data_IF_535119341913
#
_entry.id   IF_535119341913
#
_cell.length_a   1.000
_cell.length_b   1.000
_cell.length_c   1.000
_cell.angle_alpha   90.00
_cell.angle_beta   90.00
_cell.angle_gamma   90.00
#
_symmetry.space_group_name_H-M   'P 1'
#
loop_
_entity.id
_entity.type
_entity.pdbx_description
1 polymer ?
#
# COMPACT_ATOMS: atom_id res chain seq x y z
N UNK A 1 -6.64 17.58 51.66
CA UNK A 1 -5.15 17.55 50.88
C UNK A 1 -5.69 16.29 49.59
N UNK A 2 -5.63 16.89 48.72
CA UNK A 2 -6.08 15.75 47.02
C UNK A 2 -4.06 14.89 47.20
N UNK A 3 -4.11 13.88 46.85
CA UNK A 3 -3.23 12.89 47.48
C UNK A 3 -3.01 12.91 45.78
N UNK A 4 -1.41 13.70 45.82
CA UNK A 4 -0.58 13.71 44.45
C UNK A 4 -0.59 12.59 43.87
N UNK A 5 -0.70 12.04 42.96
CA UNK A 5 -0.32 10.38 42.68
C UNK A 5 1.71 10.53 42.34
N UNK A 6 2.03 9.66 43.20
CA UNK A 6 3.30 9.00 42.88
C UNK A 6 3.95 9.15 41.45
N UNK A 7 5.01 10.02 41.20
CA UNK A 7 5.86 10.17 39.70
C UNK A 7 6.42 8.43 39.34
N UNK A 8 6.25 7.43 40.30
CA UNK A 8 7.43 6.50 40.70
C UNK A 8 5.96 5.52 40.12
N UNK A 9 4.85 5.23 40.29
CA UNK A 9 3.82 3.94 40.12
C UNK A 9 3.77 3.34 38.94
N UNK A 10 4.14 2.43 39.38
CA UNK A 10 3.91 1.01 37.89
C UNK A 10 3.09 0.93 37.31
N UNK A 11 1.58 1.70 37.98
CA UNK A 11 0.64 1.35 37.17
C UNK A 11 0.07 2.55 35.88
N UNK A 12 1.10 4.06 36.27
CA UNK A 12 1.01 4.93 35.59
C UNK A 12 1.89 4.90 34.05
N UNK A 13 3.00 4.37 34.83
CA UNK A 13 4.32 3.97 33.57
C UNK A 13 3.66 2.91 32.52
N UNK A 14 2.73 2.00 33.09
CA UNK A 14 1.67 0.74 32.53
C UNK A 14 0.98 1.41 31.54
N UNK A 15 0.09 2.07 31.61
CA UNK A 15 -0.62 2.90 31.02
C UNK A 15 0.05 3.99 29.88
N UNK A 16 0.63 4.62 30.09
CA UNK A 16 1.91 5.41 29.11
C UNK A 16 2.44 4.07 28.02
N UNK A 17 2.85 3.50 28.67
CA UNK A 17 3.43 2.31 27.60
C UNK A 17 2.31 1.99 26.47
N UNK A 18 1.02 1.60 27.33
CA UNK A 18 0.51 1.10 26.61
C UNK A 18 -0.08 2.00 25.63
N UNK A 19 -1.10 3.31 25.61
CA UNK A 19 -0.89 4.12 24.67
C UNK A 19 0.01 4.73 24.11
N UNK A 20 1.54 4.62 24.07
CA UNK A 20 2.38 4.71 23.39
C UNK A 20 2.67 3.54 22.05
N UNK A 21 2.62 2.29 22.86
CA UNK A 21 1.96 1.25 21.99
C UNK A 21 1.14 1.19 20.61
N UNK A 22 0.03 1.54 21.25
CA UNK A 22 -1.46 1.56 20.56
C UNK A 22 -1.04 2.80 19.43
N UNK A 23 -0.62 4.04 19.55
CA UNK A 23 -0.39 5.01 18.71
C UNK A 23 0.50 4.35 17.72
N UNK A 24 2.03 3.28 17.98
CA UNK A 24 2.28 3.61 17.00
C UNK A 24 2.00 1.89 16.02
N UNK A 25 0.85 1.37 16.72
CA UNK A 25 0.32 0.38 15.79
C UNK A 25 -0.75 0.85 14.65
N UNK A 26 -1.28 2.41 15.39
CA UNK A 26 -2.28 2.88 14.45
C UNK A 26 -1.53 3.60 13.22
N UNK A 27 -0.31 4.18 13.64
CA UNK A 27 0.55 4.67 12.88
C UNK A 27 1.77 3.96 11.68
N UNK A 28 1.17 2.91 11.82
CA UNK A 28 1.83 1.52 11.05
C UNK A 28 1.75 1.63 9.75
N UNK A 29 2.60 1.85 8.90
CA UNK A 29 1.77 1.86 7.44
C UNK A 29 1.20 0.73 6.97
N UNK A 30 -0.13 0.09 6.36
CA UNK A 30 -0.97 -0.67 6.42
C UNK A 30 -0.10 -1.46 5.39
N UNK A 31 0.24 -2.52 5.66
CA UNK A 31 1.24 -3.25 4.30
C UNK A 31 -0.40 -4.30 4.05
N UNK A 32 -0.40 -4.01 2.45
CA UNK A 32 -1.15 -4.91 1.71
C UNK A 32 -0.75 -6.40 1.82
N UNK A 33 -1.11 -7.72 2.91
CA UNK A 33 -0.59 -9.22 2.41
C UNK A 33 -0.89 -9.37 0.82
N UNK A 34 0.15 -9.60 -0.11
CA UNK A 34 -0.08 -10.41 -1.54
C UNK A 34 -0.98 -10.99 -1.81
N UNK A 35 -2.16 -10.93 -1.40
CA UNK A 35 -3.25 -11.98 -2.34
C UNK A 35 -3.04 -11.90 -3.51
N UNK A 36 -2.67 -13.15 -4.41
CA UNK A 36 -2.52 -13.36 -5.64
C UNK A 36 -3.74 -12.33 -6.44
N UNK A 37 -3.42 -11.33 -7.12
CA UNK A 37 -4.55 -10.54 -7.76
C UNK A 37 -4.74 -11.47 -9.18
N UNK A 38 -6.07 -10.70 -9.54
CA UNK A 38 -6.57 -11.59 -11.01
C UNK A 38 -5.29 -11.50 -11.64
N UNK A 39 -5.64 -12.67 -12.92
CA UNK A 39 -4.47 -12.67 -13.75
C UNK A 39 -5.11 -12.92 -15.55
N UNK A 40 -4.94 -11.78 -16.33
CA UNK A 40 -5.38 -11.75 -17.60
C UNK A 40 -4.92 -11.97 -18.62
N UNK A 41 -5.29 -12.46 -19.40
CA UNK A 41 -4.83 -13.06 -21.26
C UNK A 41 -4.43 -11.75 -21.54
N UNK A 42 -3.68 -10.71 -22.03
CA UNK A 42 -3.83 -10.16 -23.39
C UNK A 42 -3.02 -10.68 -24.76
N UNK A 43 -3.13 -9.38 -25.47
CA UNK A 43 -2.72 -9.98 -26.81
C UNK A 43 -0.97 -9.87 -26.52
N UNK A 44 -0.63 -9.46 -25.93
CA UNK A 44 1.03 -9.00 -25.38
C UNK A 44 1.72 -9.57 -24.16
N UNK A 45 0.49 -10.79 -24.15
CA UNK A 45 1.19 -11.63 -22.73
C UNK A 45 0.33 -11.58 -21.55
N UNK A 46 0.22 -12.20 -19.88
CA UNK A 46 -0.07 -11.89 -18.90
C UNK A 46 -0.17 -11.48 -18.28
N UNK A 47 -0.91 -10.38 -17.70
CA UNK A 47 -1.53 -9.87 -16.55
C UNK A 47 -1.69 -9.47 -15.21
N UNK A 48 -1.41 -8.91 -14.06
CA UNK A 48 -1.18 -9.26 -12.99
C UNK A 48 -1.92 -8.12 -12.21
N UNK A 49 -3.15 -7.45 -12.44
CA UNK A 49 -3.97 -6.79 -11.69
C UNK A 49 -4.20 -6.84 -9.42
N UNK A 50 -5.13 -6.10 -9.40
CA UNK A 50 -5.70 -5.97 -7.72
C UNK A 50 -7.08 -6.28 -7.94
N UNK A 51 -7.66 -6.63 -6.89
CA UNK A 51 -8.98 -6.27 -6.20
C UNK A 51 -9.00 -5.00 -5.01
N UNK A 52 -9.90 -4.05 -5.38
CA UNK A 52 -10.35 -3.10 -4.70
C UNK A 52 -11.61 -3.07 -4.56
N UNK A 53 -12.09 -3.75 -3.72
CA UNK A 53 -13.39 -3.95 -2.85
C UNK A 53 -14.27 -4.62 -4.35
N UNK A 54 -14.92 -4.58 -4.91
CA UNK A 54 -16.03 -5.31 -5.95
C UNK A 54 -15.73 -5.38 -7.53
N UNK A 55 -13.94 -4.10 -7.87
CA UNK A 55 -13.63 -4.02 -8.73
C UNK A 55 -11.98 -4.96 -9.05
N UNK A 56 -12.05 -5.09 -10.11
CA UNK A 56 -10.50 -5.74 -10.45
C UNK A 56 -9.60 -4.79 -11.15
N UNK A 57 -8.87 -4.07 -10.75
CA UNK A 57 -7.54 -3.08 -11.23
C UNK A 57 -6.97 -3.65 -11.78
N UNK A 58 -6.64 -2.92 -13.21
CA UNK A 58 -5.50 -3.25 -13.56
C UNK A 58 -4.99 -1.47 -14.18
N UNK A 59 -3.80 -1.59 -13.87
CA UNK A 59 -2.88 -0.05 -14.23
C UNK A 59 -1.60 -0.31 -14.71
N UNK A 60 -1.55 0.78 -15.44
CA UNK A 60 -0.06 0.84 -16.40
C UNK A 60 0.45 -0.40 -17.43
N UNK A 61 -0.45 -0.64 -18.49
CA UNK A 61 -0.98 -1.57 -19.12
C UNK A 61 -0.20 -0.68 -20.41
N UNK A 62 0.83 -1.21 -21.02
CA UNK A 62 1.78 -0.43 -22.48
C UNK A 62 0.47 -0.57 -23.06
N UNK A 63 0.22 0.65 -23.76
CA UNK A 63 -0.26 0.78 -25.35
C UNK A 63 0.55 1.05 -26.21
N UNK A 64 1.38 1.34 -25.99
CA UNK A 64 2.81 1.73 -27.62
C UNK A 64 4.00 1.54 -26.96
N UNK A 65 4.85 1.40 -27.64
CA UNK A 65 6.34 1.10 -27.31
C UNK A 65 6.48 2.50 -26.45
N UNK A 66 8.01 2.13 -26.44
CA UNK A 66 9.03 3.81 -25.97
C UNK A 66 8.98 4.77 -27.73
N UNK A 67 8.37 5.92 -26.83
CA UNK A 67 8.07 6.87 -27.33
C UNK A 67 9.85 7.71 -27.44
N UNK A 68 10.68 7.89 -26.36
CA UNK A 68 12.06 8.19 -26.47
C UNK A 68 12.96 8.38 -27.98
N UNK A 69 13.15 6.81 -28.17
CA UNK A 69 13.71 7.25 -29.71
C UNK A 69 12.79 7.71 -31.10
N UNK A 70 11.46 7.73 -30.79
CA UNK A 70 10.71 8.02 -31.67
C UNK A 70 9.67 9.03 -31.66
N UNK A 71 9.84 10.18 -31.02
CA UNK A 71 9.19 11.55 -31.14
C UNK A 71 8.41 11.85 -32.16
N UNK A 72 7.59 12.55 -31.97
CA UNK A 72 6.81 13.31 -33.15
C UNK A 72 6.56 12.52 -34.58
N UNK A 73 6.58 10.81 -33.86
CA UNK A 73 5.95 9.48 -35.55
C UNK A 73 4.64 9.22 -34.34
N UNK A 74 4.29 8.36 -35.83
CA UNK A 74 3.25 7.46 -35.03
C UNK A 74 3.52 6.46 -34.04
N UNK A 75 2.88 6.34 -33.31
CA UNK A 75 2.68 5.21 -31.98
C UNK A 75 2.98 3.40 -32.75
N UNK A 76 4.11 3.11 -32.25
CA UNK A 76 4.27 1.60 -32.17
C UNK A 76 3.40 1.11 -31.43
N UNK A 77 3.33 -0.06 -31.29
CA UNK A 77 2.50 -1.46 -30.74
C UNK A 77 4.07 -1.54 -29.55
N UNK A 78 3.26 -2.11 -28.31
CA UNK A 78 3.80 -2.42 -27.33
C UNK A 78 4.73 -3.93 -27.39
N UNK A 79 5.94 -3.71 -26.97
CA UNK A 79 6.36 -5.51 -26.51
C UNK A 79 6.12 -6.30 -25.43
#
# INVERSE_FOLDING_TARGET
>A
MKHLPDPTDPRRRALLGAGAALTLVAAAPRTHAATSGPIVRTTFGRVRGIVDGDLQVFRGIRYGADTAPRRFMPPAAPE
#
